data_IF_531834125318
#
_entry.id   IF_531834125318
#
_cell.length_a   1.000
_cell.length_b   1.000
_cell.length_c   1.000
_cell.angle_alpha   90.00
_cell.angle_beta   90.00
_cell.angle_gamma   90.00
#
_symmetry.space_group_name_H-M   'P 1'
#
loop_
_entity.id
_entity.type
_entity.pdbx_description
1 polymer ?
#
# COMPACT_ATOMS: atom_id res chain seq x y z
N UNK A 1 -23.19 -5.42 -2.35
CA UNK A 1 -23.80 -6.30 -1.72
C UNK A 1 -22.86 -6.87 -0.98
N UNK A 2 -22.46 -7.53 0.74
CA UNK A 2 -21.43 -8.59 0.86
C UNK A 2 -22.17 -9.64 0.97
N UNK A 3 -21.32 -10.67 0.32
CA UNK A 3 -21.86 -11.90 -0.29
C UNK A 3 -20.77 -13.49 -0.05
N UNK A 4 -19.52 -12.67 0.50
CA UNK A 4 -18.71 -13.51 0.94
C UNK A 4 -17.42 -12.64 1.88
N UNK A 5 -16.89 -13.21 3.15
CA UNK A 5 -15.93 -12.66 4.16
C UNK A 5 -14.87 -12.43 3.21
N UNK A 6 -14.40 -12.88 2.11
CA UNK A 6 -13.19 -12.63 1.10
C UNK A 6 -13.02 -12.06 0.16
N UNK A 7 -13.95 -11.16 -0.55
CA UNK A 7 -14.48 -10.14 -1.39
C UNK A 7 -14.47 -11.29 -2.58
N UNK A 8 -14.56 -12.82 -2.76
CA UNK A 8 -15.34 -13.76 -3.62
C UNK A 8 -16.84 -13.43 -3.89
N UNK A 9 -17.08 -13.04 -4.87
CA UNK A 9 -18.69 -12.87 -5.30
C UNK A 9 -19.70 -14.35 -5.06
N UNK A 10 -20.37 -14.73 -4.33
CA UNK A 10 -20.81 -15.96 -4.30
C UNK A 10 -22.01 -16.34 -4.57
N UNK A 11 -22.77 -14.62 -5.32
CA UNK A 11 -23.94 -14.31 -5.46
C UNK A 11 -24.35 -15.30 -7.16
N UNK A 12 -22.79 -14.98 -7.82
CA UNK A 12 -23.20 -15.96 -9.35
C UNK A 12 -22.20 -16.88 -9.26
N UNK A 13 -22.09 -17.21 -8.38
CA UNK A 13 -21.24 -18.96 -8.32
C UNK A 13 -21.71 -20.30 -8.68
N UNK A 14 -21.04 -20.64 -9.79
CA UNK A 14 -21.14 -21.87 -10.38
C UNK A 14 -21.82 -22.83 -9.83
N UNK A 15 -20.78 -22.62 -8.58
CA UNK A 15 -20.89 -23.89 -7.72
C UNK A 15 -22.34 -23.93 -6.73
N UNK A 16 -23.03 -22.78 -6.66
CA UNK A 16 -24.85 -22.73 -5.94
C UNK A 16 -25.38 -23.81 -6.72
N UNK A 17 -25.33 -23.58 -7.86
CA UNK A 17 -26.44 -24.64 -9.17
C UNK A 17 -25.64 -26.17 -9.74
N UNK A 18 -24.36 -26.40 -9.27
CA UNK A 18 -23.70 -27.76 -9.65
C UNK A 18 -23.86 -28.71 -8.46
N UNK A 19 -22.92 -27.70 -7.09
CA UNK A 19 -22.89 -28.61 -5.80
C UNK A 19 -23.59 -28.09 -4.93
N UNK A 20 -24.98 -27.63 -4.89
CA UNK A 20 -26.36 -27.11 -3.46
C UNK A 20 -25.26 -26.19 -2.98
N UNK A 21 -24.28 -25.47 -3.55
CA UNK A 21 -23.42 -24.43 -2.75
C UNK A 21 -24.38 -23.11 -2.08
N UNK A 22 -24.44 -22.93 -1.17
CA UNK A 22 -25.29 -21.77 -0.26
C UNK A 22 -24.26 -20.75 -0.60
N UNK A 23 -23.25 -20.80 -0.48
CA UNK A 23 -22.19 -19.59 -0.33
C UNK A 23 -22.14 -19.22 0.66
N UNK A 24 -20.64 -18.37 1.00
CA UNK A 24 -20.18 -18.00 2.22
C UNK A 24 -20.83 -17.88 3.29
N UNK A 25 -21.48 -16.50 3.09
CA UNK A 25 -22.28 -15.99 4.63
C UNK A 25 -23.26 -16.94 5.07
N UNK A 26 -24.60 -17.45 3.67
CA UNK A 26 -25.35 -18.47 3.91
C UNK A 26 -25.02 -19.57 4.78
N UNK A 27 -23.86 -20.25 4.47
CA UNK A 27 -23.27 -21.54 5.21
C UNK A 27 -22.48 -21.03 6.37
N UNK A 28 -22.34 -19.90 6.76
CA UNK A 28 -21.02 -19.19 8.14
C UNK A 28 -19.49 -19.82 7.78
N UNK A 29 -19.45 -19.69 6.62
CA UNK A 29 -17.83 -20.30 6.02
C UNK A 29 -18.03 -21.52 5.81
N UNK A 30 -19.29 -22.30 5.42
CA UNK A 30 -19.25 -23.65 4.76
C UNK A 30 -19.57 -23.98 3.77
N UNK A 31 -18.98 -23.16 2.57
CA UNK A 31 -19.46 -23.62 1.58
C UNK A 31 -19.17 -25.03 0.65
N UNK A 32 -19.86 -25.82 -0.16
CA UNK A 32 -19.42 -26.89 -1.29
C UNK A 32 -18.12 -27.49 -0.93
N UNK A 33 -16.86 -27.02 -0.58
CA UNK A 33 -15.74 -27.70 0.02
C UNK A 33 -15.27 -27.58 1.23
N UNK A 34 -16.14 -27.37 2.25
CA UNK A 34 -16.28 -27.53 3.74
C UNK A 34 -15.70 -26.07 4.28
N UNK A 35 -14.91 -26.32 5.33
CA UNK A 35 -14.91 -24.85 6.21
C UNK A 35 -13.67 -23.89 5.76
N UNK A 36 -13.81 -22.64 5.21
CA UNK A 36 -13.15 -21.78 4.88
C UNK A 36 -12.29 -21.10 5.79
N UNK A 37 -10.92 -21.44 5.50
CA UNK A 37 -9.85 -20.70 6.49
C UNK A 37 -9.97 -18.77 6.96
N UNK A 38 -10.38 -18.48 5.85
CA UNK A 38 -10.50 -16.90 6.06
C UNK A 38 -11.51 -17.19 6.29
N UNK A 39 -12.56 -17.48 5.82
CA UNK A 39 -14.39 -17.02 6.84
C UNK A 39 -13.79 -17.22 8.63
N UNK A 40 -13.27 -18.66 9.05
CA UNK A 40 -13.13 -18.68 10.13
C UNK A 40 -12.35 -17.38 10.90
N UNK A 41 -11.31 -17.01 10.05
CA UNK A 41 -10.63 -15.71 10.59
C UNK A 41 -11.21 -14.63 10.65
N UNK A 42 -12.10 -14.04 10.03
CA UNK A 42 -13.04 -13.07 10.17
C UNK A 42 -13.97 -12.98 11.39
N UNK A 43 -14.85 -14.66 11.32
CA UNK A 43 -15.71 -14.43 12.29
C UNK A 43 -15.04 -14.47 13.71
N UNK A 44 -13.94 -15.18 14.12
CA UNK A 44 -13.28 -15.35 15.09
C UNK A 44 -12.70 -13.86 15.65
N UNK A 45 -12.50 -12.92 14.83
CA UNK A 45 -12.45 -11.63 14.78
C UNK A 45 -13.33 -10.85 14.74
N UNK A 46 -14.77 -11.32 14.54
CA UNK A 46 -16.18 -10.66 14.70
C UNK A 46 -16.25 -10.00 13.06
N UNK A 47 -14.93 -9.81 12.77
CA UNK A 47 -15.22 -9.14 11.03
C UNK A 47 -16.61 -9.56 10.42
N UNK A 48 -17.38 -8.88 9.57
CA UNK A 48 -17.90 -9.28 8.32
C UNK A 48 -17.09 -9.54 7.44
N UNK A 49 -16.22 -8.64 6.81
CA UNK A 49 -15.51 -9.40 5.39
C UNK A 49 -13.87 -9.15 5.94
N UNK A 50 -12.90 -9.30 5.01
CA UNK A 50 -11.33 -9.05 5.46
C UNK A 50 -11.12 -7.11 5.08
N UNK A 51 -12.10 -6.57 4.52
CA UNK A 51 -12.01 -5.18 4.02
C UNK A 51 -11.86 -4.57 5.47
N UNK A 52 -12.40 -5.33 6.74
CA UNK A 52 -12.49 -4.37 7.71
C UNK A 52 -10.91 -4.64 8.71
N UNK A 53 -10.11 -5.78 8.27
CA UNK A 53 -8.98 -5.89 8.84
C UNK A 53 -8.56 -4.75 8.53
N UNK A 54 -7.44 -3.94 9.28
CA UNK A 54 -6.29 -3.65 9.27
C UNK A 54 -4.90 -3.86 8.86
N UNK A 55 -5.47 -4.94 8.76
CA UNK A 55 -3.59 -5.93 7.64
C UNK A 55 -4.11 -6.46 6.79
N UNK A 56 -4.90 -6.18 5.75
CA UNK A 56 -5.60 -6.33 4.13
C UNK A 56 -4.86 -6.37 3.21
N UNK A 57 -4.14 -6.59 2.59
CA UNK A 57 -3.75 -8.51 2.49
C UNK A 57 -3.31 -8.55 3.73
N UNK A 58 -3.66 -9.77 4.68
CA UNK A 58 -2.44 -10.52 5.72
C UNK A 58 -2.31 -11.76 4.78
N UNK A 59 -1.02 -12.38 5.14
CA UNK A 59 -0.41 -13.60 4.40
C UNK A 59 -1.46 -14.45 3.96
N UNK A 60 -2.53 -14.92 4.65
CA UNK A 60 -3.62 -16.11 4.02
C UNK A 60 -4.21 -15.65 2.90
N UNK A 61 -4.75 -13.87 2.80
CA UNK A 61 -5.66 -13.29 1.96
C UNK A 61 -4.62 -12.83 1.00
N UNK A 62 -3.39 -12.95 1.24
CA UNK A 62 -2.23 -12.79 0.11
C UNK A 62 -2.35 -14.03 -1.09
N UNK A 63 -2.15 -15.16 0.13
CA UNK A 63 -1.07 -16.47 -0.44
C UNK A 63 -2.78 -16.46 -1.63
N UNK A 64 -3.98 -16.96 -1.39
CA UNK A 64 -4.85 -17.24 -1.96
C UNK A 64 -4.90 -16.15 -3.22
N UNK A 65 -5.10 -14.29 -3.11
CA UNK A 65 -5.29 -13.91 -3.86
C UNK A 65 -4.37 -13.25 -5.00
N UNK A 66 -3.17 -13.96 -4.61
CA UNK A 66 -1.89 -12.98 -5.39
C UNK A 66 -0.86 -14.31 -6.10
N UNK A 67 -1.24 -15.39 -5.40
CA UNK A 67 0.09 -16.42 -5.55
C UNK A 67 -0.55 -18.31 -6.12
N UNK A 68 -2.26 -18.02 -5.47
CA UNK A 68 -2.39 -19.04 -6.19
C UNK A 68 -3.34 -19.67 -7.51
N UNK A 69 -2.73 -20.32 -8.42
CA UNK A 69 -2.74 -20.26 -9.69
C UNK A 69 -3.58 -20.78 -10.16
N UNK A 70 -4.20 -21.78 -9.27
CA UNK A 70 -5.61 -22.37 -9.23
C UNK A 70 -6.81 -21.87 -9.09
N UNK A 71 -6.90 -21.45 -8.07
CA UNK A 71 -7.86 -21.01 -7.65
C UNK A 71 -7.79 -19.51 -6.90
N UNK A 72 -6.89 -18.96 -7.40
CA UNK A 72 -6.33 -17.60 -7.06
C UNK A 72 -7.00 -16.34 -7.99
N UNK A 73 -6.77 -15.44 -7.56
CA UNK A 73 -7.52 -14.38 -8.69
C UNK A 73 -7.09 -13.80 -10.20
N UNK A 74 -7.84 -13.43 -11.25
CA UNK A 74 -7.73 -13.35 -12.28
C UNK A 74 -8.34 -12.26 -12.59
N UNK A 75 -8.03 -11.00 -12.67
CA UNK A 75 -6.34 -10.38 -12.10
C UNK A 75 -6.11 -11.24 -11.15
N UNK A 76 -5.40 -11.16 -10.60
CA UNK A 76 -4.84 -11.20 -9.30
C UNK A 76 -4.81 -10.24 -8.13
N UNK A 77 -4.93 -9.82 -6.53
CA UNK A 77 -5.79 -9.31 -6.15
C UNK A 77 -7.17 -8.31 -5.95
N UNK A 78 -7.77 -9.00 -6.91
CA UNK A 78 -9.08 -8.96 -6.98
C UNK A 78 -10.23 -8.90 -5.68
N UNK A 79 -10.19 -10.02 -5.23
CA UNK A 79 -10.95 -9.72 -3.88
C UNK A 79 -10.52 -9.20 -3.00
N UNK A 80 -9.16 -8.51 -3.30
CA UNK A 80 -9.17 -7.38 -2.08
C UNK A 80 -9.59 -6.19 -2.48
N UNK A 81 -9.12 -5.80 -3.80
CA UNK A 81 -9.79 -4.54 -4.54
C UNK A 81 -11.61 -4.30 -3.66
N UNK A 82 -12.33 -5.92 -3.68
CA UNK A 82 -13.32 -5.93 -3.79
C UNK A 82 -13.92 -5.53 -1.68
N UNK A 83 -12.53 -6.15 -1.51
CA UNK A 83 -12.92 -6.07 0.07
C UNK A 83 -13.14 -4.92 0.53
N UNK A 84 -11.76 -4.03 -0.25
CA UNK A 84 -11.43 -2.41 0.17
C UNK A 84 -12.80 -1.51 -0.45
N UNK A 85 -12.95 -1.80 -1.81
CA UNK A 85 -14.48 -0.85 -1.63
C UNK A 85 -15.75 -1.35 -0.83
N UNK A 86 -15.78 -2.34 -0.22
CA UNK A 86 -17.09 -2.83 0.77
C UNK A 86 -16.49 -2.20 2.36
N UNK A 87 -15.28 -2.16 2.68
CA UNK A 87 -14.81 -1.09 3.87
C UNK A 87 -14.82 0.41 3.55
N UNK A 88 -14.43 0.46 2.29
CA UNK A 88 -14.58 2.25 1.80
C UNK A 88 -16.09 2.78 1.74
N UNK A 89 -16.81 2.21 1.30
CA UNK A 89 -18.11 2.24 0.90
C UNK A 89 -18.84 2.48 2.17
N UNK A 90 -18.63 1.54 3.25
CA UNK A 90 -19.51 1.75 4.79
C UNK A 90 -18.06 2.54 5.51
N UNK A 91 -17.48 3.14 5.43
CA UNK A 91 -16.72 4.62 6.25
C UNK A 91 -16.22 3.44 7.38
N UNK A 92 -16.12 2.52 6.96
CA UNK A 92 -15.49 1.88 8.36
C UNK A 92 -13.66 2.19 8.29
N UNK A 93 -13.70 1.86 7.32
CA UNK A 93 -11.73 1.81 6.66
C UNK A 93 -11.51 3.25 5.29
N UNK A 94 -11.01 4.09 5.81
CA UNK A 94 -11.02 4.87 4.28
C UNK A 94 -9.13 4.86 4.18
N UNK A 95 -8.88 4.76 2.85
CA UNK A 95 -7.39 5.22 2.27
C UNK A 95 -7.44 5.68 0.95
N UNK A 96 -6.81 6.87 1.29
CA UNK A 96 -7.33 7.96 -0.08
C UNK A 96 -6.15 8.60 -0.19
N UNK A 97 -5.21 8.21 0.62
CA UNK A 97 -4.15 9.13 0.97
C UNK A 97 -2.42 8.84 0.69
N UNK A 98 -2.33 7.55 -0.48
CA UNK A 98 -1.02 7.43 -0.72
C UNK A 98 -0.38 8.07 -1.92
N UNK A 99 0.48 8.69 -1.97
CA UNK A 99 1.37 9.32 -2.86
C UNK A 99 2.38 8.65 -3.03
N UNK A 100 2.84 8.20 -4.27
CA UNK A 100 3.68 7.58 -4.72
C UNK A 100 5.11 8.39 -5.90
N UNK A 101 5.44 8.54 -5.54
CA UNK A 101 6.61 9.80 -6.36
C UNK A 101 7.38 8.26 -6.54
N UNK A 102 8.11 9.15 -8.26
CA UNK A 102 9.71 8.55 -9.27
C UNK A 102 10.59 9.24 -8.00
N UNK A 103 10.66 10.26 -7.87
CA UNK A 103 11.87 10.94 -7.72
C UNK A 103 11.22 11.94 -6.36
N UNK A 104 10.75 12.06 -5.45
CA UNK A 104 10.02 13.06 -4.37
C UNK A 104 9.36 14.12 -5.23
N UNK A 105 9.53 15.57 -4.38
CA UNK A 105 8.65 16.98 -4.43
C UNK A 105 10.03 18.27 -5.56
N UNK A 106 10.96 17.68 -5.64
CA UNK A 106 11.77 18.44 -6.69
C UNK A 106 12.12 18.30 -7.54
N UNK A 107 12.95 18.59 -8.36
CA UNK A 107 13.91 18.68 -9.09
C UNK A 107 15.24 18.56 -8.97
N UNK A 108 16.17 18.49 -9.52
CA UNK A 108 17.64 18.30 -9.40
C UNK A 108 18.55 19.56 -9.46
N UNK A 109 17.65 20.63 -9.62
CA UNK A 109 17.93 22.24 -9.30
C UNK A 109 17.05 23.03 -8.69
N UNK A 110 16.19 22.38 -7.61
CA UNK A 110 15.49 22.59 -6.39
C UNK A 110 14.18 23.72 -7.03
N UNK A 111 14.13 23.30 -7.80
CA UNK A 111 12.83 23.23 -8.74
C UNK A 111 11.54 22.68 -7.97
N UNK A 112 10.63 23.11 -7.07
CA UNK A 112 9.09 22.36 -6.46
C UNK A 112 8.85 22.04 -7.98
N UNK A 113 8.31 20.58 -7.87
CA UNK A 113 7.21 20.15 -8.43
C UNK A 113 5.68 20.44 -8.41
N UNK A 114 5.18 21.14 -8.55
CA UNK A 114 4.09 21.99 -8.23
C UNK A 114 2.92 21.01 -8.05
N UNK A 115 2.44 19.76 -9.33
CA UNK A 115 1.05 19.25 -8.52
C UNK A 115 1.37 18.40 -8.09
N UNK A 116 2.88 17.39 -7.79
CA UNK A 116 2.99 16.49 -7.24
C UNK A 116 3.16 17.43 -5.61
N UNK A 117 3.58 18.45 -5.26
CA UNK A 117 3.64 19.02 -4.14
C UNK A 117 2.22 19.55 -3.52
N UNK A 118 1.90 20.08 -4.56
CA UNK A 118 0.29 20.73 -4.34
C UNK A 118 -0.23 19.40 -4.11
N UNK A 119 -0.58 18.46 -4.61
CA UNK A 119 -1.38 17.12 -4.11
C UNK A 119 -0.65 16.48 -2.76
N UNK A 120 0.09 16.81 -2.13
CA UNK A 120 0.72 16.30 -0.88
C UNK A 120 -0.01 16.92 0.28
N UNK A 121 0.28 18.79 -0.22
CA UNK A 121 -0.47 19.41 1.00
C UNK A 121 -2.24 19.08 0.96
N UNK A 122 -2.71 18.77 -0.53
CA UNK A 122 -3.99 18.31 -0.15
C UNK A 122 -4.47 17.39 0.11
N UNK A 123 -3.07 16.17 0.82
CA UNK A 123 -3.62 15.09 1.64
C UNK A 123 -3.76 15.24 2.72
N UNK A 124 -3.50 16.43 3.93
CA UNK A 124 -3.20 16.80 5.06
C UNK A 124 -4.17 17.33 5.71
N UNK A 125 -4.42 16.74 6.85
CA UNK A 125 -5.68 16.94 7.52
C UNK A 125 -5.83 18.76 7.80
N UNK A 126 -4.61 19.10 7.98
CA UNK A 126 -3.69 20.11 8.71
C UNK A 126 -3.22 21.12 8.34
N UNK A 127 -2.69 22.52 8.29
CA UNK A 127 -1.61 22.75 7.70
C UNK A 127 -0.38 22.45 7.62
N UNK A 128 0.37 22.41 6.62
CA UNK A 128 2.08 21.53 6.97
C UNK A 128 2.99 21.81 8.23
N UNK A 129 3.13 23.41 8.34
CA UNK A 129 3.50 23.81 9.89
C UNK A 129 3.15 22.94 11.32
N UNK A 130 2.19 22.13 11.48
CA UNK A 130 1.56 21.69 11.93
C UNK A 130 1.57 20.07 11.86
N UNK A 131 2.18 19.55 10.78
CA UNK A 131 1.91 18.29 10.12
C UNK A 131 3.32 17.51 10.86
N UNK A 132 2.90 16.52 11.55
CA UNK A 132 3.79 15.54 12.09
C UNK A 132 4.55 14.21 11.00
N UNK A 133 5.65 13.91 10.98
CA UNK A 133 5.87 12.97 9.79
C UNK A 133 7.33 12.07 9.99
N UNK A 134 6.71 10.68 10.17
CA UNK A 134 7.80 9.55 10.03
C UNK A 134 8.59 9.64 9.21
N UNK A 135 9.60 10.61 9.28
CA UNK A 135 10.30 10.08 8.14
C UNK A 135 11.74 9.24 8.29
N UNK A 136 11.48 8.17 7.07
CA UNK A 136 11.71 6.45 6.83
C UNK A 136 12.81 6.64 6.00
N UNK A 137 14.44 7.01 6.45
CA UNK A 137 15.34 6.86 5.06
C UNK A 137 15.62 5.15 5.15
N UNK A 138 15.25 4.08 6.03
CA UNK A 138 15.87 3.03 5.97
C UNK A 138 16.65 2.43 4.82
N UNK A 139 16.06 2.84 3.84
CA UNK A 139 16.48 2.08 2.49
C UNK A 139 17.90 2.94 1.81
N UNK A 140 18.01 3.86 2.29
CA UNK A 140 19.25 4.47 2.32
C UNK A 140 20.64 4.10 2.76
N UNK A 141 21.46 2.94 2.33
CA UNK A 141 22.25 2.07 2.87
C UNK A 141 23.36 3.05 2.40
N UNK A 142 23.54 3.11 1.26
CA UNK A 142 24.69 3.48 0.74
C UNK A 142 25.31 5.54 1.05
N UNK A 143 26.29 5.78 0.43
CA UNK A 143 26.19 7.06 0.45
C UNK A 143 25.29 8.60 -0.36
N UNK A 144 25.44 7.38 -1.28
CA UNK A 144 24.34 8.52 -2.59
C UNK A 144 23.27 8.44 -2.04
N UNK A 145 22.39 7.11 -1.52
CA UNK A 145 21.01 7.65 -1.31
C UNK A 145 20.81 8.04 -0.02
N UNK A 146 22.11 7.76 1.03
CA UNK A 146 21.96 8.98 2.40
C UNK A 146 21.81 10.56 1.62
N UNK A 147 22.56 10.78 0.94
CA UNK A 147 22.37 12.32 0.08
C UNK A 147 21.32 12.69 -0.25
N UNK A 148 20.60 11.67 -0.92
CA UNK A 148 18.66 11.80 -1.92
C UNK A 148 18.31 11.94 -0.71
N UNK A 149 18.20 10.84 0.72
CA UNK A 149 17.35 11.11 1.58
C UNK A 149 17.19 12.47 2.47
N UNK A 150 18.73 13.41 2.60
CA UNK A 150 18.87 14.49 3.28
C UNK A 150 17.94 15.73 1.97
N UNK A 151 18.21 15.41 0.99
CA UNK A 151 17.64 16.44 -0.20
C UNK A 151 15.66 16.08 0.14
N UNK A 152 15.18 14.87 0.38
CA UNK A 152 13.99 14.50 -0.04
C UNK A 152 13.69 15.00 1.78
N UNK A 153 14.60 14.50 2.76
CA UNK A 153 13.91 15.75 4.04
C UNK A 153 13.99 17.27 3.87
N UNK A 154 14.75 17.78 3.07
CA UNK A 154 14.53 19.06 2.86
C UNK A 154 13.31 19.89 2.02
N UNK A 155 13.22 18.66 1.13
CA UNK A 155 11.93 19.30 0.33
C UNK A 155 10.74 19.08 1.10
N UNK A 156 10.81 18.10 1.80
CA UNK A 156 9.54 18.47 3.00
C UNK A 156 9.61 19.95 3.96
N UNK A 157 10.76 20.40 3.98
CA UNK A 157 10.92 21.22 5.12
C UNK A 157 10.09 22.17 4.23
N UNK A 158 10.42 22.59 3.04
CA UNK A 158 10.12 23.24 1.93
C UNK A 158 8.90 23.29 1.61
N UNK A 159 8.20 22.65 1.28
CA UNK A 159 6.35 22.20 1.43
C UNK A 159 6.00 23.26 3.10
N UNK A 160 6.77 23.30 4.25
CA UNK A 160 6.12 24.40 4.70
C UNK A 160 6.11 22.81 5.87
N UNK A 161 6.16 21.96 5.88
CA UNK A 161 6.91 21.04 7.40
C UNK A 161 7.49 21.07 8.00
N UNK A 162 6.99 21.74 9.69
CA UNK A 162 8.06 21.88 10.59
C UNK A 162 9.14 21.08 11.01
N UNK A 163 10.39 21.24 11.11
CA UNK A 163 11.55 20.70 10.84
C UNK A 163 11.43 20.07 12.31
N UNK A 164 10.80 20.57 13.06
CA UNK A 164 10.64 20.05 14.53
C UNK A 164 9.65 19.01 14.59
N UNK A 165 9.06 18.57 13.60
CA UNK A 165 7.34 17.78 13.69
C UNK A 165 8.31 16.55 12.55
N UNK A 166 9.44 16.51 12.13
CA UNK A 166 9.95 15.14 11.28
C UNK A 166 10.49 14.78 12.45
N UNK A 167 10.39 13.18 12.76
CA UNK A 167 10.79 12.37 13.80
C UNK A 167 11.88 11.59 12.50
N UNK A 168 13.08 11.75 12.29
CA UNK A 168 13.47 10.34 11.73
C UNK A 168 13.51 8.83 12.36
N UNK A 169 13.41 7.90 11.44
CA UNK A 169 13.19 6.52 11.85
C UNK A 169 13.71 5.58 11.38
N UNK A 170 14.88 4.89 11.81
CA UNK A 170 15.61 3.69 11.29
C UNK A 170 13.96 2.61 11.24
N UNK A 171 13.61 1.59 10.77
CA UNK A 171 13.43 0.40 10.68
C UNK A 171 13.99 -0.14 11.99
N UNK A 172 13.16 -0.81 13.01
CA UNK A 172 13.82 -1.03 14.09
C UNK A 172 14.57 -0.62 15.17
N UNK A 173 14.04 0.91 15.14
CA UNK A 173 14.53 1.44 16.04
C UNK A 173 13.25 1.64 17.41
N UNK A 174 13.18 1.42 18.30
CA UNK A 174 12.46 1.76 19.32
C UNK A 174 11.27 2.96 19.24
N UNK A 175 10.22 2.45 18.84
CA UNK A 175 8.77 3.67 18.65
C UNK A 175 7.49 3.06 18.81
N UNK A 176 6.80 3.11 19.89
CA UNK A 176 5.84 2.32 20.46
C UNK A 176 4.51 2.52 18.90
N UNK A 177 3.57 1.76 19.83
CA UNK A 177 2.54 1.66 18.33
C UNK A 177 1.81 3.05 18.79
N UNK A 178 1.42 3.48 20.16
CA UNK A 178 0.65 4.46 20.11
C UNK A 178 0.94 5.55 19.47
N UNK A 179 2.82 5.91 19.52
CA UNK A 179 3.23 7.43 19.30
C UNK A 179 3.18 7.32 17.53
N UNK A 180 3.37 5.93 16.83
CA UNK A 180 3.13 5.93 15.76
C UNK A 180 1.71 6.52 15.07
N UNK A 181 1.12 6.40 15.22
CA UNK A 181 -0.68 6.69 15.30
C UNK A 181 -0.67 7.60 15.80
N UNK A 182 0.22 8.63 16.00
CA UNK A 182 -0.08 10.22 16.35
C UNK A 182 0.65 10.63 15.36
N UNK A 183 1.55 10.68 14.55
CA UNK A 183 2.01 10.55 13.30
C UNK A 183 1.03 11.05 11.98
N UNK A 184 0.82 11.81 11.28
CA UNK A 184 0.10 12.26 10.06
C UNK A 184 0.40 11.45 8.96
N UNK A 185 1.75 11.67 8.64
CA UNK A 185 2.26 11.21 7.72
C UNK A 185 3.52 10.32 7.86
N UNK A 186 3.95 9.19 6.97
CA UNK A 186 4.30 8.37 7.39
C UNK A 186 5.35 8.34 5.71
N UNK A 187 6.52 8.92 5.55
CA UNK A 187 7.61 9.05 4.60
C UNK A 187 8.32 8.35 4.08
N UNK A 188 8.58 7.46 3.49
CA UNK A 188 9.68 6.72 2.70
C UNK A 188 10.60 7.10 1.96
N UNK A 189 12.15 7.23 1.96
CA UNK A 189 12.64 7.55 1.20
C UNK A 189 13.34 6.55 0.16
N UNK A 190 13.85 6.71 -0.52
CA UNK A 190 14.16 5.54 -2.01
C UNK A 190 15.55 5.08 -1.44
N UNK A 191 16.46 4.05 -2.31
CA UNK A 191 17.32 3.79 -1.67
C UNK A 191 17.65 1.82 -2.01
N UNK A 192 17.56 1.02 -1.31
CA UNK A 192 17.70 -0.45 -1.30
C UNK A 192 16.22 -0.74 -0.84
N UNK A 193 15.75 -1.46 -2.06
CA UNK A 193 14.28 -1.87 -2.24
C UNK A 193 14.23 -3.34 -1.20
N UNK A 194 14.98 -3.61 -1.34
CA UNK A 194 14.86 -5.15 -1.03
C UNK A 194 15.41 -5.59 0.53
N UNK A 195 16.53 -4.41 1.11
CA UNK A 195 16.87 -4.23 1.94
C UNK A 195 15.52 -3.48 2.89
N UNK A 196 14.66 -2.58 2.41
CA UNK A 196 13.57 -1.79 2.78
C UNK A 196 12.79 -3.04 3.06
N UNK A 197 12.15 -3.61 2.26
CA UNK A 197 11.26 -4.60 2.63
C UNK A 197 11.81 -5.81 3.64
N UNK A 198 13.03 -6.28 4.01
CA UNK A 198 13.19 -6.95 4.34
C UNK A 198 13.41 -6.24 5.96
N UNK A 199 13.25 -5.24 6.12
CA UNK A 199 13.39 -4.60 7.36
C UNK A 199 11.95 -4.30 7.81
N UNK A 200 11.31 -4.13 6.93
CA UNK A 200 9.69 -3.75 7.47
C UNK A 200 8.93 -5.15 7.94
N UNK A 201 9.32 -6.49 7.44
CA UNK A 201 9.26 -7.50 7.63
C UNK A 201 9.68 -8.25 9.35
N UNK A 202 10.75 -7.94 8.87
CA UNK A 202 11.73 -8.87 10.50
C UNK A 202 11.14 -7.52 11.23
N UNK A 203 10.90 -6.48 11.14
CA UNK A 203 9.96 -6.13 12.58
C UNK A 203 8.69 -5.59 12.87
N UNK A 204 7.74 -6.47 12.04
CA UNK A 204 6.70 -5.99 11.94
C UNK A 204 6.20 -4.76 11.23
N UNK A 205 6.92 -3.97 10.96
CA UNK A 205 6.39 -2.70 10.94
C UNK A 205 5.73 -2.10 9.74
N UNK A 206 5.35 -3.41 8.59
CA UNK A 206 4.80 -3.59 7.81
C UNK A 206 3.30 -3.50 7.54
N UNK A 207 2.85 -4.10 8.89
CA UNK A 207 1.23 -4.53 9.71
C UNK A 207 1.01 -2.96 10.05
N UNK A 208 2.35 -2.36 10.90
CA UNK A 208 2.01 -1.07 11.53
C UNK A 208 1.32 0.37 10.07
N UNK A 209 2.34 0.13 8.94
CA UNK A 209 2.09 0.83 7.78
C UNK A 209 0.69 1.08 7.46
N UNK A 210 0.02 -0.57 6.84
CA UNK A 210 -0.94 -0.52 6.72
C UNK A 210 -2.16 -0.25 7.92
N UNK A 211 -2.08 -0.79 8.90
CA UNK A 211 -2.54 0.40 9.88
C UNK A 211 -2.72 1.78 9.56
N UNK A 212 -1.64 2.22 9.57
CA UNK A 212 -1.62 3.91 9.55
C UNK A 212 -2.46 4.32 8.23
N UNK A 213 -2.38 3.52 7.27
CA UNK A 213 -2.92 3.98 5.70
C UNK A 213 -4.53 3.56 5.65
N UNK A 214 -4.61 2.36 6.71
CA UNK A 214 -6.02 2.26 6.93
C UNK A 214 -6.93 3.13 7.69
N UNK A 215 -6.42 4.23 8.48
CA UNK A 215 -6.65 5.07 9.62
C UNK A 215 -7.09 6.56 8.56
N UNK A 216 -6.39 6.01 7.18
CA UNK A 216 -6.19 7.42 6.67
C UNK A 216 -5.32 8.54 6.91
N UNK A 217 -3.82 7.82 7.60
CA UNK A 217 -2.54 8.53 7.55
C UNK A 217 -2.76 8.77 6.06
N UNK A 218 -1.48 9.54 5.95
CA UNK A 218 -0.77 9.97 4.44
C UNK A 218 0.44 8.73 4.93
N UNK A 219 0.61 8.15 3.55
CA UNK A 219 1.72 7.44 2.72
C UNK A 219 2.23 8.22 1.84
N UNK A 220 3.41 8.54 2.17
CA UNK A 220 4.44 9.36 0.72
C UNK A 220 5.51 8.07 0.70
N UNK A 221 5.65 7.72 -0.70
CA UNK A 221 6.93 6.82 -1.12
C UNK A 221 7.81 7.26 -2.36
N UNK A 222 9.18 7.20 -2.03
CA UNK A 222 9.87 8.00 -3.02
C UNK A 222 10.55 6.68 -3.75
N UNK A 223 10.24 5.99 -4.88
CA UNK A 223 11.67 5.37 -5.49
C UNK A 223 11.59 4.08 -4.84
N UNK A 224 11.94 3.44 -4.87
CA UNK A 224 12.15 2.51 -3.19
C UNK A 224 10.77 1.94 -2.52
N UNK A 225 10.43 3.34 -1.71
CA UNK A 225 9.61 3.43 -0.89
C UNK A 225 8.18 3.55 -1.96
N UNK A 226 8.06 3.48 -2.61
CA UNK A 226 6.72 3.32 -3.72
C UNK A 226 6.53 2.12 -4.46
N UNK A 227 8.25 1.27 -4.75
CA UNK A 227 8.10 0.49 -5.22
C UNK A 227 7.38 -1.03 -4.19
N UNK A 228 7.71 -0.70 -2.78
CA UNK A 228 7.49 -1.84 -1.91
C UNK A 228 5.53 -1.44 -1.71
N UNK A 229 5.08 -0.43 -1.81
CA UNK A 229 3.58 -0.14 -1.94
C UNK A 229 3.01 -1.17 -3.38
N UNK A 230 3.12 -1.93 -4.03
CA UNK A 230 3.14 -2.63 -5.13
C UNK A 230 2.81 -4.01 -4.58
N UNK A 231 1.79 -4.56 -5.44
CA UNK A 231 1.82 -6.33 -4.51
C UNK A 231 3.07 -7.04 -4.17
N UNK A 232 3.92 -6.88 -4.96
CA UNK A 232 5.20 -7.37 -5.04
C UNK A 232 6.18 -6.80 -5.91
N UNK A 233 7.51 -6.68 -5.18
CA UNK A 233 8.57 -5.69 -5.45
C UNK A 233 9.59 -6.61 -7.02
N UNK A 234 9.27 -7.54 -7.08
CA UNK A 234 9.93 -7.89 -8.38
C UNK A 234 9.94 -9.46 -8.79
N UNK A 235 10.26 -9.84 -9.85
CA UNK A 235 10.98 -11.62 -9.67
C UNK A 235 11.71 -11.89 -9.33
N UNK A 236 11.49 -12.92 -8.48
CA UNK A 236 10.12 -13.96 -8.36
C UNK A 236 8.87 -13.58 -7.37
N UNK A 237 8.16 -13.17 -8.14
CA UNK A 237 6.73 -12.80 -7.40
C UNK A 237 6.68 -14.22 -6.99
N UNK A 238 6.81 -13.84 -5.38
CA UNK A 238 6.83 -14.61 -3.89
C UNK A 238 6.17 -13.67 -3.07
N UNK A 239 6.17 -14.62 -1.65
CA UNK A 239 5.93 -14.07 -0.04
C UNK A 239 6.82 -13.28 0.00
N UNK A 240 8.14 -14.07 -0.07
CA UNK A 240 9.11 -13.21 0.66
C UNK A 240 9.81 -11.88 -0.41
N UNK A 241 8.99 -11.52 -1.64
CA UNK A 241 9.20 -9.93 -1.94
C UNK A 241 7.94 -9.23 -2.38
N UNK A 242 6.82 -9.91 -1.32
CA UNK A 242 5.33 -9.46 -1.47
C UNK A 242 5.62 -7.99 -0.76
N UNK A 243 5.36 -6.92 -1.16
CA UNK A 243 4.87 -5.70 -0.93
C UNK A 243 3.48 -5.45 0.44
N UNK A 244 3.26 -3.95 0.15
CA UNK A 244 2.78 -3.63 1.18
C UNK A 244 1.42 -3.84 1.06
N UNK A 245 0.80 -4.14 -1.13
CA UNK A 245 -0.20 -4.52 -1.36
C UNK A 245 -1.05 -3.05 -1.75
N UNK A 246 -0.79 -1.55 -1.37
CA UNK A 246 -1.52 -0.51 -1.58
C UNK A 246 -1.81 -0.45 -2.32
N UNK A 247 -1.58 -0.54 -3.77
CA UNK A 247 -1.31 -0.17 -5.01
C UNK A 247 -1.91 -2.30 -5.53
N UNK A 248 -3.18 -1.71 -6.16
CA UNK A 248 -3.10 -3.56 -7.22
C UNK A 248 -2.68 -3.19 -8.45
N UNK A 249 -1.50 -2.90 -8.76
CA UNK A 249 -0.20 -2.65 -9.93
C UNK A 249 1.05 -2.79 -9.80
N UNK A 250 1.82 -2.69 -10.67
CA UNK A 250 3.36 -2.98 -10.92
C UNK A 250 3.86 -1.26 -11.04
N UNK A 251 4.84 -0.61 -10.45
CA UNK A 251 5.50 -0.47 -10.51
C UNK A 251 6.57 0.10 -11.08
N UNK A 252 6.97 0.93 -11.92
CA UNK A 252 8.59 1.42 -12.30
C UNK A 252 8.53 2.55 -12.28
N UNK A 253 10.04 3.02 -11.82
CA UNK A 253 10.31 4.08 -11.10
C UNK A 253 11.78 4.99 -11.99
N UNK A 254 12.16 5.69 -11.86
CA UNK A 254 12.97 6.80 -13.04
C UNK A 254 12.90 5.60 -14.58
N UNK A 255 11.80 6.36 -15.11
CA UNK A 255 11.42 5.47 -15.90
C UNK A 255 11.58 6.61 -17.14
N UNK A 256 12.58 6.11 -18.45
CA UNK A 256 13.01 7.19 -19.18
C UNK A 256 11.78 6.87 -20.67
N UNK A 257 11.86 7.14 -22.13
CA UNK A 257 11.04 6.77 -23.10
C UNK A 257 11.42 5.57 -22.75
N UNK A 258 12.66 5.41 -23.24
CA UNK A 258 13.15 3.64 -23.36
C UNK A 258 13.16 2.96 -22.25
N UNK A 259 12.12 3.37 -21.60
CA UNK A 259 11.78 2.07 -20.27
C UNK A 259 10.54 0.81 -21.04
N UNK A 260 10.89 0.03 -20.90
CA UNK A 260 9.85 -1.04 -21.97
C UNK A 260 8.59 -1.62 -21.00
N UNK A 261 8.03 -1.76 -21.42
CA UNK A 261 6.91 -2.75 -21.08
C UNK A 261 7.00 -3.73 -20.33
N UNK A 262 6.33 -4.48 -19.33
CA UNK A 262 6.82 -6.10 -19.33
C UNK A 262 5.36 -6.03 -18.97
N UNK A 263 5.18 -7.13 -19.80
CA UNK A 263 3.81 -8.23 -19.68
C UNK A 263 3.74 -8.16 -18.41
N UNK A 264 2.85 -8.30 -17.07
CA UNK A 264 2.72 -8.52 -16.38
C UNK A 264 1.36 -9.45 -15.88
N UNK A 265 0.85 -9.95 -14.74
CA UNK A 265 0.05 -10.28 -14.38
C UNK A 265 -0.80 -9.06 -13.98
N UNK A 266 -0.27 -8.09 -13.63
CA UNK A 266 -1.36 -7.08 -13.26
C UNK A 266 -0.96 -5.44 -14.24
N UNK A 267 -1.43 -4.37 -14.22
CA UNK A 267 -1.11 -3.27 -15.22
C UNK A 267 0.04 -3.11 -14.77
N UNK A 268 1.47 -2.44 -15.44
CA UNK A 268 2.17 -2.05 -14.93
C UNK A 268 2.28 -0.29 -15.42
N UNK A 269 2.81 0.18 -14.13
CA UNK A 269 2.75 1.87 -14.08
C UNK A 269 4.31 2.28 -14.55
N UNK A 270 4.11 2.58 -15.29
CA UNK A 270 5.68 3.27 -15.44
C UNK A 270 5.71 4.92 -14.93
N UNK A 271 6.76 5.38 -13.65
CA UNK A 271 6.53 6.62 -13.56
C UNK A 271 8.18 7.21 -14.00
N UNK A 272 8.09 8.21 -14.19
CA UNK A 272 9.29 9.37 -15.37
C UNK A 272 9.46 10.20 -13.59
N UNK A 273 10.13 10.86 -13.53
CA UNK A 273 10.71 11.40 -12.55
C UNK A 273 10.05 12.45 -11.75
N UNK A 274 9.16 13.73 -13.08
CA UNK A 274 7.76 14.13 -13.02
C UNK A 274 6.98 13.58 -12.62
N UNK A 275 6.55 12.67 -12.07
CA UNK A 275 5.14 11.90 -11.87
C UNK A 275 5.19 10.63 -10.74
N UNK A 276 3.89 10.92 -10.15
CA UNK A 276 3.52 10.62 -9.18
C UNK A 276 2.45 10.15 -9.45
N UNK A 277 1.63 8.91 -8.25
CA UNK A 277 0.26 8.16 -8.25
C UNK A 277 0.04 8.16 -6.71
N UNK A 278 -1.52 8.93 -7.42
CA UNK A 278 -2.31 9.12 -6.19
C UNK A 278 -3.01 7.74 -6.08
N UNK A 279 -3.20 6.66 -5.44
CA UNK A 279 -3.84 5.68 -4.57
C UNK A 279 -4.68 5.92 -3.53
N UNK A 280 -6.42 4.93 -4.08
CA UNK A 280 -6.82 5.42 -3.29
C UNK A 280 -7.44 4.00 -2.91
N UNK A 281 -8.52 3.42 -2.12
CA UNK A 281 -9.47 2.70 -2.15
C UNK A 281 -10.27 2.26 -3.33
N UNK A 282 -10.66 3.02 -4.14
CA UNK A 282 -11.04 2.71 -5.32
C UNK A 282 -10.24 2.80 -6.66
N UNK A 283 -9.09 3.10 -6.55
CA UNK A 283 -7.93 3.20 -7.73
C UNK A 283 -7.05 3.90 -7.38
N UNK A 284 -6.85 4.31 -8.87
CA UNK A 284 -5.92 5.79 -8.53
C UNK A 284 -5.63 6.43 -10.13
N UNK A 285 -4.34 7.68 -9.35
CA UNK A 285 -5.40 8.79 -10.44
C UNK A 285 -3.35 8.73 -10.72
N UNK A 286 -2.96 9.12 -12.25
CA UNK A 286 -1.94 9.16 -12.33
C UNK A 286 -1.64 11.00 -12.23
N UNK A 287 -0.19 11.91 -11.15
CA UNK A 287 -0.26 12.89 -11.52
C UNK A 287 1.17 13.39 -12.08
N UNK A 288 0.86 14.75 -13.34
CA UNK A 288 2.19 14.68 -14.00
C UNK A 288 2.84 16.48 -13.56
N UNK A 289 4.09 16.80 -13.48
CA UNK A 289 4.37 17.86 -13.57
C UNK A 289 5.42 18.08 -14.40
#
# INVERSE_FOLDING_TARGET
>A
MIDSRCGLHCTNCSWKETHGCMGCIESMGNPFHGECSIAVCCQNKGLMHCGECSNIPCSKLYQYSYLDKEHGDKPQGERVTVCRKWAGESGKMNWSKVLLTSAGFEDMDGNSKENITGCFLELLDKPAAHTKVLFVPTAAINKEAKKMAEYCYLELVHTGISAENIRLYNIGDELGEEELLDYDVVYFTGGDTGYLLNRLRETGFDSTVKKMVHHNKVYVGVSAGSLIAAPNIGDPFTEATRGLCLLNAYLSVHCTEETVERELPLPHIRLRDNQALLVTYNGYILIED
#
